data_IF_566435720475
#
_entry.id   IF_566435720475
#
_cell.length_a   1.000
_cell.length_b   1.000
_cell.length_c   1.000
_cell.angle_alpha   90.00
_cell.angle_beta   90.00
_cell.angle_gamma   90.00
#
_symmetry.space_group_name_H-M   'P 1'
#
loop_
_entity.id
_entity.type
_entity.pdbx_description
1 polymer ?
#
# COMPACT_ATOMS: atom_id res chain seq x y z
N UNK A 1 7.08 -10.63 -7.05
CA UNK A 1 5.82 -10.17 -7.49
C UNK A 1 5.03 -10.42 -7.65
N UNK A 2 4.11 -11.73 -7.06
CA UNK A 2 2.96 -12.42 -7.83
C UNK A 2 2.03 -11.37 -7.94
N UNK A 3 1.46 -11.56 -8.91
CA UNK A 3 0.32 -10.65 -9.28
C UNK A 3 -1.45 -12.16 -9.13
N UNK A 4 -2.25 -11.54 -8.39
CA UNK A 4 -3.12 -12.39 -8.48
C UNK A 4 -4.42 -11.54 -8.16
N UNK A 5 -5.40 -12.09 -8.48
CA UNK A 5 -6.62 -11.49 -8.51
C UNK A 5 -7.49 -11.82 -6.63
N UNK A 6 -8.27 -11.05 -6.76
CA UNK A 6 -9.04 -11.04 -5.35
C UNK A 6 -9.42 -12.29 -5.34
N UNK A 7 -9.70 -12.87 -3.84
CA UNK A 7 -10.24 -13.89 -4.13
C UNK A 7 -12.14 -13.78 -3.64
N UNK A 8 -12.49 -14.71 -3.01
CA UNK A 8 -14.09 -14.04 -3.28
C UNK A 8 -14.17 -13.31 -1.96
N UNK A 9 -13.85 -13.34 -0.85
CA UNK A 9 -13.34 -12.97 0.46
C UNK A 9 -12.98 -11.55 -0.03
N UNK A 10 -11.87 -11.36 -0.38
CA UNK A 10 -11.05 -10.24 -0.95
C UNK A 10 -12.53 -9.22 -1.73
N UNK A 11 -12.99 -9.57 -2.83
CA UNK A 11 -14.34 -9.20 -3.15
C UNK A 11 -15.38 -8.64 -2.42
N UNK A 12 -15.53 -9.22 -1.62
CA UNK A 12 -16.49 -8.63 -0.48
C UNK A 12 -15.88 -7.55 0.62
N UNK A 13 -14.88 -7.76 0.82
CA UNK A 13 -13.75 -6.80 1.26
C UNK A 13 -14.06 -5.37 0.90
N UNK A 14 -13.47 -5.82 -0.64
CA UNK A 14 -13.51 -4.25 -1.38
C UNK A 14 -14.68 -3.48 -1.44
N UNK A 15 -15.86 -4.35 -1.59
CA UNK A 15 -17.31 -4.04 -1.58
C UNK A 15 -17.65 -3.34 -0.61
N UNK A 16 -17.58 -3.73 0.89
CA UNK A 16 -17.68 -3.12 2.26
C UNK A 16 -16.48 -1.69 2.11
N UNK A 17 -15.53 -1.88 2.05
CA UNK A 17 -14.56 -0.80 1.78
C UNK A 17 -15.32 0.62 0.69
N UNK A 18 -15.79 0.42 -0.66
CA UNK A 18 -16.68 0.73 -1.23
C UNK A 18 -17.59 1.63 -0.64
N UNK A 19 -18.84 0.86 0.30
CA UNK A 19 -19.94 1.68 0.97
C UNK A 19 -18.96 2.94 2.03
N UNK A 20 -18.63 2.16 3.05
CA UNK A 20 -17.26 3.00 3.70
C UNK A 20 -16.52 4.38 3.17
N UNK A 21 -16.03 4.26 2.00
CA UNK A 21 -15.57 5.43 1.10
C UNK A 21 -16.69 6.08 0.51
N UNK A 22 -17.76 5.72 0.67
CA UNK A 22 -18.54 6.62 -0.14
C UNK A 22 -18.71 7.91 0.62
N UNK A 23 -19.29 7.78 1.60
CA UNK A 23 -19.46 9.00 3.29
C UNK A 23 -18.06 9.98 3.12
N UNK A 24 -16.69 9.50 2.14
CA UNK A 24 -15.50 10.16 2.87
C UNK A 24 -15.31 11.31 1.58
N UNK A 25 -15.80 11.31 0.49
CA UNK A 25 -15.60 12.28 -0.02
C UNK A 25 -14.81 11.98 -1.46
N UNK A 26 -14.23 11.28 -2.07
CA UNK A 26 -12.90 10.85 -2.63
C UNK A 26 -12.87 11.27 -3.49
N UNK A 27 -11.89 12.33 -4.34
CA UNK A 27 -11.76 13.17 -5.50
C UNK A 27 -11.07 12.22 -6.51
N UNK A 28 -10.45 11.70 -5.62
CA UNK A 28 -8.62 11.16 -6.83
C UNK A 28 -8.73 9.61 -6.20
N UNK A 29 -8.33 8.16 -6.63
CA UNK A 29 -7.55 6.72 -6.31
C UNK A 29 -6.44 6.92 -7.37
N UNK A 30 -5.40 6.80 -6.70
CA UNK A 30 -4.16 6.23 -7.01
C UNK A 30 -3.61 4.99 -6.87
N UNK A 31 -3.82 4.12 -6.99
CA UNK A 31 -3.66 2.85 -6.86
C UNK A 31 -2.40 1.89 -7.31
N UNK A 32 -1.78 1.16 -7.16
CA UNK A 32 -0.71 0.22 -7.65
C UNK A 32 -1.47 -0.94 -8.74
N UNK A 33 -0.87 -0.34 -9.65
CA UNK A 33 -0.66 -1.65 -10.61
C UNK A 33 -1.08 -3.08 -11.13
N UNK A 34 -1.02 -3.59 -9.53
CA UNK A 34 -1.18 -5.16 -9.67
C UNK A 34 -2.53 -5.15 -9.12
N UNK A 35 -3.18 -6.73 -10.03
CA UNK A 35 -4.44 -6.93 -9.93
C UNK A 35 -5.63 -6.51 -8.97
N UNK A 36 -5.40 -6.99 -7.87
CA UNK A 36 -5.63 -7.49 -6.43
C UNK A 36 -6.23 -6.01 -5.73
N UNK A 37 -5.38 -5.06 -6.12
CA UNK A 37 -5.19 -3.64 -5.63
C UNK A 37 -6.27 -2.86 -6.92
N UNK A 38 -5.98 -2.64 -8.07
CA UNK A 38 -6.75 -2.30 -9.32
C UNK A 38 -8.05 -2.89 -8.68
N UNK A 39 -8.30 -3.93 -8.32
CA UNK A 39 -9.78 -4.75 -8.40
C UNK A 39 -10.20 -3.88 -7.13
N UNK A 40 -9.81 -3.99 -5.90
CA UNK A 40 -10.32 -2.85 -4.83
C UNK A 40 -10.81 -1.90 -5.30
N UNK A 41 -9.46 -0.88 -5.91
CA UNK A 41 -9.77 0.87 -6.43
C UNK A 41 -10.96 0.43 -7.55
N UNK A 42 -11.47 -0.28 -8.44
CA UNK A 42 -12.21 -0.22 -9.22
C UNK A 42 -13.68 -0.60 -8.42
N UNK A 43 -13.87 -1.32 -7.38
CA UNK A 43 -15.02 -1.25 -6.44
C UNK A 43 -15.36 0.13 -6.00
N UNK A 44 -14.21 0.80 -5.65
CA UNK A 44 -14.82 1.61 -4.83
C UNK A 44 -14.71 3.02 -5.45
N UNK A 45 -14.16 2.94 -6.78
CA UNK A 45 -14.33 3.90 -7.77
C UNK A 45 -15.77 3.96 -8.49
N UNK A 46 -16.25 2.87 -8.55
CA UNK A 46 -17.80 2.44 -9.22
C UNK A 46 -18.39 3.30 -8.12
N UNK A 47 -18.57 3.00 -6.79
CA UNK A 47 -19.63 3.82 -5.87
C UNK A 47 -18.98 5.31 -5.56
N UNK A 48 -17.78 5.61 -5.69
CA UNK A 48 -17.86 6.99 -5.22
C UNK A 48 -17.87 8.06 -6.84
N UNK A 49 -18.30 7.28 -7.77
CA UNK A 49 -18.07 8.21 -8.84
C UNK A 49 -16.85 9.23 -9.18
N UNK A 50 -15.47 8.02 -8.93
CA UNK A 50 -14.79 9.24 -9.22
C UNK A 50 -12.98 8.23 -10.06
N UNK A 51 -12.38 8.92 -10.69
CA UNK A 51 -11.11 8.05 -11.41
C UNK A 51 -10.25 7.51 -11.33
N UNK A 52 -9.49 6.41 -11.10
CA UNK A 52 -8.90 5.83 -10.75
C UNK A 52 -7.10 6.25 -11.31
N UNK A 53 -5.93 6.06 -11.44
CA UNK A 53 -5.14 6.16 -12.12
C UNK A 53 -3.89 5.11 -11.31
N UNK A 54 -3.04 4.81 -12.32
CA UNK A 54 -2.16 3.98 -11.49
C UNK A 54 -0.80 4.30 -11.07
N UNK A 55 -0.06 3.89 -10.01
CA UNK A 55 1.13 4.39 -9.88
C UNK A 55 2.20 3.43 -9.24
N UNK A 56 3.20 3.33 -10.02
CA UNK A 56 4.19 1.83 -9.64
C UNK A 56 5.01 2.08 -8.53
N UNK A 57 4.75 3.45 -7.89
CA UNK A 57 5.66 3.66 -6.42
C UNK A 57 4.84 2.98 -5.72
N UNK A 58 3.65 2.52 -5.93
CA UNK A 58 2.47 1.89 -4.52
C UNK A 58 2.68 0.36 -4.98
N UNK A 59 3.50 -0.47 -6.02
CA UNK A 59 3.61 -1.74 -6.24
C UNK A 59 4.33 -2.17 -4.92
N UNK A 60 3.68 -3.53 -4.09
CA UNK A 60 4.42 -4.02 -3.21
C UNK A 60 5.96 -4.29 -2.52
N UNK A 61 6.75 -4.09 -1.99
CA UNK A 61 7.89 -4.45 -1.68
C UNK A 61 8.29 -5.61 -2.87
N UNK A 62 9.47 -5.40 -3.46
CA UNK A 62 10.07 -6.76 -3.83
C UNK A 62 10.94 -7.65 -3.01
N UNK A 63 10.58 -8.78 -2.49
CA UNK A 63 10.90 -9.35 -1.90
C UNK A 63 11.59 -10.84 -2.22
N UNK A 64 12.10 -10.65 -3.64
CA UNK A 64 13.31 -11.30 -3.95
C UNK A 64 13.02 -13.00 -3.83
N UNK A 65 14.01 -13.32 -3.44
CA UNK A 65 13.92 -14.95 -3.05
C UNK A 65 12.70 -15.36 -2.15
N UNK A 66 12.45 -14.20 -1.36
CA UNK A 66 11.20 -14.58 -0.10
C UNK A 66 9.65 -14.81 -1.01
N UNK A 67 9.43 -14.27 -2.51
CA UNK A 67 8.27 -13.98 -2.99
C UNK A 67 7.47 -15.07 -3.28
N UNK A 68 6.56 -15.30 -2.36
CA UNK A 68 5.82 -16.49 -2.18
C UNK A 68 5.94 -17.50 -0.85
N UNK A 69 7.23 -17.64 -0.62
CA UNK A 69 7.41 -18.08 0.97
C UNK A 69 6.64 -17.79 2.29
N UNK A 70 6.32 -18.64 2.81
CA UNK A 70 6.25 -18.38 4.36
C UNK A 70 6.96 -17.06 5.00
N UNK A 71 5.94 -16.76 5.12
CA UNK A 71 6.32 -14.98 6.21
C UNK A 71 6.64 -15.54 7.63
N UNK A 72 6.66 -16.17 8.07
CA UNK A 72 7.27 -17.17 9.26
C UNK A 72 8.73 -17.12 8.87
N UNK A 73 9.31 -17.70 7.64
CA UNK A 73 10.45 -17.34 7.51
C UNK A 73 11.79 -17.10 8.30
N UNK A 74 12.79 -17.58 9.28
CA UNK A 74 13.72 -17.17 9.85
C UNK A 74 14.26 -15.95 9.04
N UNK A 75 14.90 -16.50 7.92
CA UNK A 75 15.55 -15.47 6.76
C UNK A 75 14.54 -14.22 6.59
N UNK A 76 13.82 -14.41 5.86
CA UNK A 76 12.65 -12.95 5.80
C UNK A 76 12.34 -13.09 6.88
N UNK A 77 12.10 -12.88 8.44
CA UNK A 77 12.06 -11.97 9.07
C UNK A 77 13.29 -11.19 10.09
N UNK A 78 14.26 -11.54 9.29
CA UNK A 78 15.96 -11.12 9.83
C UNK A 78 16.04 -10.62 8.72
N UNK A 79 15.57 -10.51 7.23
CA UNK A 79 16.12 -9.25 6.39
C UNK A 79 14.80 -7.92 6.73
N UNK A 80 13.60 -8.82 7.03
CA UNK A 80 12.71 -7.81 7.52
C UNK A 80 13.04 -6.34 8.57
N UNK A 81 14.23 -6.62 9.23
CA UNK A 81 14.59 -5.66 10.44
C UNK A 81 16.07 -5.26 9.91
N UNK A 82 16.59 -5.79 8.19
CA UNK A 82 17.61 -5.00 7.90
C UNK A 82 17.54 -3.87 7.02
N UNK A 83 16.96 -2.46 7.13
CA UNK A 83 16.19 -1.78 6.51
C UNK A 83 17.17 -1.22 5.51
N UNK A 84 18.66 -0.98 5.74
CA UNK A 84 19.35 -0.62 4.24
C UNK A 84 19.25 -1.75 3.74
N UNK A 85 19.29 -3.08 3.98
CA UNK A 85 19.96 -4.13 3.29
C UNK A 85 18.57 -4.84 1.78
N UNK A 86 19.28 -4.82 1.21
CA UNK A 86 18.35 -5.43 0.19
C UNK A 86 17.83 -7.04 0.20
N UNK A 87 16.37 -7.39 0.12
CA UNK A 87 16.32 -8.78 -0.63
C UNK A 87 17.16 -9.22 -1.17
N UNK A 88 17.86 -10.54 -0.83
CA UNK A 88 18.70 -11.49 -2.10
C UNK A 88 17.33 -11.07 -3.47
N UNK A 89 18.39 -10.65 -4.62
CA UNK A 89 17.05 -10.04 -6.00
C UNK A 89 15.85 -9.43 -5.45
N UNK A 90 16.02 -8.57 -5.08
CA UNK A 90 14.67 -7.15 -4.38
C UNK A 90 15.46 -6.30 -4.01
N UNK A 91 14.37 -5.82 -3.39
CA UNK A 91 14.53 -4.22 -2.86
C UNK A 91 15.19 -3.98 -1.00
N UNK A 92 15.20 -2.89 -1.32
CA UNK A 92 15.90 -2.45 0.54
C UNK A 92 14.47 -2.05 1.05
N UNK A 93 13.90 -1.65 2.16
CA UNK A 93 13.20 -0.59 2.61
C UNK A 93 13.45 0.14 2.86
N UNK A 94 14.99 1.11 2.42
CA UNK A 94 15.14 2.11 2.46
C UNK A 94 14.71 2.52 0.71
N UNK A 95 15.24 1.43 -0.14
CA UNK A 95 14.43 1.79 -2.04
C UNK A 95 13.19 2.18 -1.91
N UNK A 96 12.10 1.10 -1.08
CA UNK A 96 10.67 1.33 -1.14
C UNK A 96 9.62 2.78 -0.31
N UNK A 97 10.72 2.75 0.92
CA UNK A 97 10.95 4.37 1.06
C UNK A 97 11.19 5.35 0.27
N UNK A 98 12.51 5.35 -0.56
CA UNK A 98 12.64 6.72 -1.25
C UNK A 98 11.14 6.86 -2.21
N UNK A 99 10.68 5.56 -2.76
CA UNK A 99 9.55 5.84 -3.78
C UNK A 99 8.19 6.05 -3.23
N UNK A 100 7.71 5.50 -2.25
CA UNK A 100 7.01 5.99 -1.42
C UNK A 100 6.96 7.36 -1.00
N UNK A 101 7.55 7.94 -0.15
CA UNK A 101 7.69 9.50 -0.05
C UNK A 101 7.89 9.97 -1.15
N UNK A 102 8.60 9.74 -2.49
CA UNK A 102 7.88 10.56 -3.55
C UNK A 102 6.87 10.54 -4.08
N UNK A 103 6.21 9.83 -3.96
CA UNK A 103 4.33 9.43 -4.09
C UNK A 103 4.03 10.48 -3.75
N UNK A 104 3.94 10.66 -2.26
CA UNK A 104 3.15 11.37 -1.21
C UNK A 104 3.61 12.87 -1.62
N UNK A 105 5.06 13.25 -1.44
CA UNK A 105 5.26 14.26 -1.66
C UNK A 105 4.90 15.10 -3.31
N UNK A 106 4.64 13.95 -4.33
CA UNK A 106 3.92 14.63 -5.85
C UNK A 106 2.32 14.60 -5.41
N UNK A 107 1.82 13.91 -4.53
CA UNK A 107 0.19 13.84 -4.12
C UNK A 107 0.03 15.75 -3.42
N UNK A 108 1.21 15.65 -2.62
CA UNK A 108 1.45 17.02 -2.12
C UNK A 108 1.35 18.34 -2.83
N UNK A 109 1.80 17.99 -3.44
CA UNK A 109 2.35 19.06 -4.75
C UNK A 109 1.13 19.35 -5.57
N UNK A 110 0.54 18.23 -6.08
CA UNK A 110 -0.32 18.25 -7.37
C UNK A 110 -1.65 18.21 -6.73
N UNK A 111 -2.27 17.69 -5.48
CA UNK A 111 -3.51 17.69 -5.33
C UNK A 111 -3.94 17.76 -3.53
N UNK A 112 -3.32 18.82 -3.07
CA UNK A 112 -3.01 19.49 -2.30
C UNK A 112 -4.61 20.02 -1.65
N UNK A 113 -5.23 20.01 -2.65
CA UNK A 113 -6.94 20.62 -2.28
C UNK A 113 -8.01 19.29 -2.41
N UNK A 114 -7.27 18.54 -2.80
CA UNK A 114 -8.20 16.90 -3.03
C UNK A 114 -8.22 15.65 -1.78
N UNK A 115 -8.91 15.01 -1.95
CA UNK A 115 -9.44 14.44 -0.79
C UNK A 115 -8.48 12.97 -1.59
N UNK A 116 -7.37 11.88 -1.67
CA UNK A 116 -6.80 11.40 -2.58
C UNK A 116 -6.74 9.82 -1.83
N UNK A 117 -7.37 8.69 -2.09
CA UNK A 117 -7.19 7.29 -1.84
C UNK A 117 -5.98 6.72 -2.43
N UNK A 118 -5.33 6.34 -1.69
CA UNK A 118 -3.79 5.43 -2.05
C UNK A 118 -4.73 3.89 -1.80
N UNK A 119 -4.66 2.98 -2.99
CA UNK A 119 -4.89 1.72 -2.57
C UNK A 119 -3.74 0.73 -2.61
N UNK A 120 -3.06 0.02 -2.05
CA UNK A 120 -1.57 -0.41 -2.13
C UNK A 120 -1.98 -1.80 -1.23
N UNK A 121 -0.59 -2.07 -0.82
CA UNK A 121 -0.19 -3.20 -0.11
C UNK A 121 0.49 -2.85 1.77
N UNK A 122 0.43 -4.03 2.21
CA UNK A 122 0.78 -3.81 3.59
C UNK A 122 2.37 -3.25 3.63
N UNK A 123 3.41 -3.82 2.83
CA UNK A 123 4.28 -3.16 2.79
C UNK A 123 4.36 -1.10 2.40
N UNK A 124 3.70 -1.22 1.78
CA UNK A 124 3.81 0.40 1.08
C UNK A 124 2.50 1.01 2.47
N UNK A 125 1.75 0.53 3.09
CA UNK A 125 1.14 0.70 4.22
C UNK A 125 2.03 1.32 5.46
N UNK A 126 2.60 0.51 5.73
CA UNK A 126 3.57 0.73 6.52
C UNK A 126 4.56 1.38 6.57
N UNK A 127 5.07 2.09 5.43
CA UNK A 127 5.99 3.16 4.97
C UNK A 127 5.11 4.49 4.64
N UNK A 128 4.26 4.80 4.30
CA UNK A 128 3.21 5.75 4.61
C UNK A 128 3.03 6.01 6.13
N UNK A 129 2.71 4.92 6.71
CA UNK A 129 2.41 5.18 8.10
C UNK A 129 3.54 5.78 8.38
N UNK A 130 5.10 6.24 8.72
CA UNK A 130 6.01 6.35 8.73
C UNK A 130 5.77 7.70 8.52
N UNK A 131 5.70 7.87 7.38
CA UNK A 131 5.86 9.39 6.60
C UNK A 131 5.04 10.47 7.66
N UNK A 132 3.83 9.67 8.31
CA UNK A 132 3.41 10.74 9.24
C UNK A 132 3.14 10.80 10.55
N UNK A 133 4.08 9.50 11.10
CA UNK A 133 4.07 9.29 12.65
C UNK A 133 5.85 8.66 12.79
N UNK A 134 5.72 8.92 13.89
CA UNK A 134 7.45 9.02 14.22
C UNK A 134 6.64 7.09 14.55
N UNK A 135 8.14 6.20 14.39
CA UNK A 135 8.05 5.27 15.17
C UNK A 135 9.12 4.45 15.31
N UNK A 136 9.66 3.52 16.23
CA UNK A 136 10.71 2.82 16.65
C UNK A 136 10.66 1.55 15.54
N UNK A 137 11.75 1.00 15.22
CA UNK A 137 12.19 0.08 14.43
C UNK A 137 11.26 -1.54 14.49
N UNK A 138 11.11 -1.69 15.97
CA UNK A 138 10.27 -2.70 16.16
C UNK A 138 8.93 -2.50 15.43
N UNK A 139 8.23 -0.93 16.37
CA UNK A 139 7.11 -0.24 15.35
C UNK A 139 6.29 -0.55 14.29
N UNK A 140 7.80 -0.26 13.17
CA UNK A 140 7.81 -0.04 11.96
C UNK A 140 8.20 -1.61 11.46
N UNK A 141 8.89 -2.41 11.97
CA UNK A 141 8.94 -4.16 11.59
C UNK A 141 7.64 -4.98 11.73
N UNK A 142 7.24 -4.58 12.83
CA UNK A 142 5.77 -5.35 13.10
C UNK A 142 4.38 -4.75 12.62
N UNK A 143 4.71 -3.68 12.37
CA UNK A 143 2.98 -2.57 11.32
C UNK A 143 2.59 -3.27 10.63
N UNK A 144 1.09 -3.31 10.51
CA UNK A 144 0.42 -4.37 10.10
C UNK A 144 -0.91 -3.41 9.96
N UNK A 145 -1.44 -3.24 8.79
CA UNK A 145 -3.18 -3.12 8.52
C UNK A 145 -3.91 -4.36 8.26
N UNK A 146 -5.33 -4.85 8.82
CA UNK A 146 -6.57 -5.62 8.05
C UNK A 146 -6.02 -5.42 6.74
N UNK A 147 -7.11 -6.26 5.98
CA UNK A 147 -7.14 -6.28 4.33
C UNK A 147 -8.33 -5.31 4.08
N UNK A 148 -8.20 -4.36 3.42
CA UNK A 148 -9.74 -3.35 3.04
C UNK A 148 -9.29 -2.46 4.09
N UNK A 149 -8.46 -2.41 5.63
CA UNK A 149 -8.41 -1.69 6.51
C UNK A 149 -8.00 -0.15 5.93
N UNK A 150 -8.91 0.85 6.56
CA UNK A 150 -8.58 2.33 6.06
C UNK A 150 -8.30 3.29 7.43
N UNK A 151 -7.13 4.26 6.80
CA UNK A 151 -6.31 5.27 7.17
C UNK A 151 -6.08 6.29 7.16
N UNK A 152 -6.36 7.53 7.63
CA UNK A 152 -6.70 8.55 7.47
C UNK A 152 -5.33 9.83 8.03
N UNK A 153 -5.14 10.29 7.02
CA UNK A 153 -3.35 11.37 6.95
C UNK A 153 -3.85 12.75 6.20
N UNK A 154 -3.60 13.76 7.23
CA UNK A 154 -3.10 15.00 6.51
C UNK A 154 -1.74 15.23 6.07
N UNK A 155 -1.84 15.78 4.52
CA UNK A 155 -0.31 16.19 3.94
C UNK A 155 -0.24 17.46 3.96
#
# INVERSE_FOLDING_TARGET
RTDVPLTELGRQQAAALAEKTAKVGIDLIIASPLQRALDTANAVAVVCGVPVVTDDRLIEQDYGIYEGKDRKDPGFQANKRLFAFRYPHGESMMQLAGRVYGLLEDVKKRHSDKTVLLVCHNGICRVIHSYFRDMTNEEFATFSMDNAALAEYEL
#
